data_IF_294805608735
#
_entry.id   IF_294805608735
#
_cell.length_a   1.000
_cell.length_b   1.000
_cell.length_c   1.000
_cell.angle_alpha   90.00
_cell.angle_beta   90.00
_cell.angle_gamma   90.00
#
_symmetry.space_group_name_H-M   'P 1'
#
loop_
_entity.id
_entity.type
_entity.pdbx_description
1 polymer ?
#
# COMPACT_ATOMS: atom_id res chain seq x y z
N UNK A 1 -35.11 -1.28 -11.39
CA UNK A 1 -35.00 -2.67 -12.08
C UNK A 1 -33.36 -2.89 -11.16
N UNK A 2 -33.78 -3.85 -10.19
CA UNK A 2 -33.01 -4.80 -9.67
C UNK A 2 -32.69 -5.39 -10.05
N UNK A 3 -31.82 -5.94 -11.38
CA UNK A 3 -31.53 -7.11 -12.05
C UNK A 3 -30.23 -7.89 -10.71
N UNK A 4 -30.65 -9.44 -9.81
CA UNK A 4 -30.35 -10.29 -9.24
C UNK A 4 -28.51 -10.21 -10.05
N UNK A 5 -27.70 -9.84 -8.47
CA UNK A 5 -26.46 -9.97 -8.71
C UNK A 5 -26.15 -11.44 -8.55
N UNK A 6 -25.46 -12.27 -9.88
CA UNK A 6 -25.47 -13.78 -9.66
C UNK A 6 -23.93 -14.06 -8.65
N UNK A 7 -24.27 -14.54 -7.80
CA UNK A 7 -23.34 -14.51 -6.82
C UNK A 7 -22.43 -15.78 -7.49
N UNK A 8 -21.40 -15.64 -8.13
CA UNK A 8 -20.33 -16.43 -8.30
C UNK A 8 -19.78 -17.01 -6.93
N UNK A 9 -19.66 -18.45 -6.89
CA UNK A 9 -18.79 -19.54 -6.07
C UNK A 9 -17.63 -18.31 -6.01
N UNK A 10 -17.28 -18.20 -4.41
CA UNK A 10 -16.16 -17.51 -3.89
C UNK A 10 -15.30 -18.74 -3.68
N UNK A 11 -14.16 -18.30 -4.66
CA UNK A 11 -12.75 -19.55 -4.92
C UNK A 11 -12.53 -19.52 -3.28
N UNK A 12 -12.32 -20.89 -3.06
CA UNK A 12 -11.80 -21.04 -2.08
C UNK A 12 -10.09 -20.74 -1.54
N UNK A 13 -9.81 -20.67 -0.32
CA UNK A 13 -7.95 -19.76 0.12
C UNK A 13 -7.51 -20.88 -0.65
N UNK A 14 -7.81 -22.30 -1.23
CA UNK A 14 -6.45 -23.36 -1.76
C UNK A 14 -6.23 -22.83 -3.32
N UNK A 15 -7.53 -22.83 -3.63
CA UNK A 15 -7.68 -22.03 -5.32
C UNK A 15 -7.20 -20.83 -4.91
N UNK A 16 -7.40 -19.88 -4.56
CA UNK A 16 -6.70 -18.56 -4.94
C UNK A 16 -5.31 -18.69 -5.34
N UNK A 17 -4.95 -19.87 -3.73
CA UNK A 17 -3.08 -20.11 -3.73
C UNK A 17 -2.38 -20.57 -5.03
N UNK A 18 -3.58 -21.51 -5.22
CA UNK A 18 -2.88 -22.45 -6.33
C UNK A 18 -2.86 -21.74 -7.94
N UNK A 19 -4.04 -20.89 -7.94
CA UNK A 19 -4.13 -19.42 -9.06
C UNK A 19 -2.60 -18.59 -9.24
N UNK A 20 -2.64 -18.34 -8.06
CA UNK A 20 -1.09 -17.36 -8.07
C UNK A 20 -0.07 -17.74 -9.08
N UNK A 21 0.16 -19.27 -9.24
CA UNK A 21 1.23 -19.39 -9.99
C UNK A 21 0.48 -19.37 -12.03
N UNK A 22 1.15 -18.25 -12.87
CA UNK A 22 0.72 -18.35 -13.88
C UNK A 22 1.11 -19.36 -14.89
N UNK A 23 0.18 -20.11 -15.61
CA UNK A 23 0.22 -20.99 -16.71
C UNK A 23 1.04 -20.39 -17.89
N UNK A 24 0.54 -19.38 -18.14
CA UNK A 24 0.89 -17.89 -18.81
C UNK A 24 1.35 -16.63 -18.87
N UNK A 25 2.47 -16.05 -18.16
CA UNK A 25 2.67 -14.68 -18.00
C UNK A 25 1.72 -14.24 -18.61
N UNK A 26 2.11 -13.92 -20.23
CA UNK A 26 1.90 -13.17 -21.02
C UNK A 26 0.21 -12.78 -21.08
N UNK A 27 -0.68 -13.91 -20.53
CA UNK A 27 -1.98 -14.19 -20.06
C UNK A 27 -2.58 -13.14 -18.97
N UNK A 28 -1.58 -13.62 -17.94
CA UNK A 28 -1.53 -13.27 -16.64
C UNK A 28 -1.34 -11.51 -17.02
N UNK A 29 -0.49 -11.00 -17.81
CA UNK A 29 -0.61 -9.23 -18.21
C UNK A 29 -1.63 -8.98 -18.95
N UNK A 30 -2.10 -9.63 -19.91
CA UNK A 30 -3.04 -9.30 -21.18
C UNK A 30 -4.65 -9.24 -20.11
N UNK A 31 -4.88 -9.87 -18.90
CA UNK A 31 -6.07 -10.57 -18.08
C UNK A 31 -5.81 -9.70 -17.23
N UNK A 32 -4.73 -8.89 -16.69
CA UNK A 32 -4.73 -8.03 -15.27
C UNK A 32 -4.83 -8.79 -14.50
N UNK A 33 -4.31 -10.32 -13.89
CA UNK A 33 -4.39 -10.70 -13.05
C UNK A 33 -2.96 -10.65 -11.80
N UNK A 34 -3.06 -10.05 -10.94
CA UNK A 34 -1.88 -9.19 -10.63
C UNK A 34 -1.16 -9.89 -9.60
N UNK A 35 -1.84 -10.89 -9.19
CA UNK A 35 -1.10 -12.10 -8.11
C UNK A 35 -0.13 -12.80 -8.80
N UNK A 36 -0.45 -12.97 -10.02
CA UNK A 36 -0.02 -14.00 -11.09
C UNK A 36 0.94 -13.34 -11.53
N UNK A 37 0.88 -12.34 -12.01
CA UNK A 37 2.33 -11.17 -12.36
C UNK A 37 2.69 -10.75 -11.45
N UNK A 38 2.82 -10.56 -9.97
CA UNK A 38 3.66 -10.47 -8.85
C UNK A 38 4.45 -11.89 -8.80
N UNK A 39 3.99 -12.85 -8.98
CA UNK A 39 4.52 -14.55 -8.63
C UNK A 39 5.69 -14.63 -9.38
N UNK A 40 5.57 -14.57 -11.17
CA UNK A 40 6.45 -14.12 -12.29
C UNK A 40 7.06 -13.44 -12.37
N UNK A 41 6.85 -11.98 -11.70
CA UNK A 41 8.21 -11.02 -11.24
C UNK A 41 9.45 -11.10 -10.37
N UNK A 42 8.71 -11.79 -9.12
CA UNK A 42 9.39 -12.18 -8.70
C UNK A 42 10.35 -13.33 -8.92
N UNK A 43 9.90 -14.32 -9.83
CA UNK A 43 10.76 -15.64 -10.22
C UNK A 43 11.29 -14.94 -11.48
N UNK A 44 11.27 -13.97 -11.93
CA UNK A 44 11.93 -13.40 -13.12
C UNK A 44 13.50 -12.32 -12.46
N UNK A 45 13.22 -11.69 -11.36
CA UNK A 45 13.98 -11.29 -10.44
C UNK A 45 15.10 -12.52 -9.95
N UNK A 46 14.62 -13.53 -9.23
CA UNK A 46 15.27 -14.43 -8.56
C UNK A 46 16.28 -14.87 -9.67
N UNK A 47 15.67 -15.29 -11.37
CA UNK A 47 16.57 -15.71 -12.31
C UNK A 47 17.73 -14.86 -12.83
N UNK A 48 17.31 -13.16 -13.07
CA UNK A 48 18.30 -12.54 -13.10
C UNK A 48 19.14 -12.37 -11.95
N UNK A 49 19.01 -12.28 -11.08
CA UNK A 49 20.04 -12.13 -10.20
C UNK A 49 20.80 -13.23 -10.32
N UNK A 50 20.62 -14.55 -10.37
CA UNK A 50 21.31 -15.82 -11.12
C UNK A 50 22.30 -15.64 -12.16
N UNK A 51 21.98 -14.84 -12.85
CA UNK A 51 22.19 -14.64 -14.20
C UNK A 51 23.40 -13.61 -13.95
N UNK A 52 23.47 -12.78 -13.12
CA UNK A 52 24.72 -11.49 -12.75
C UNK A 52 24.92 -11.15 -13.84
N UNK A 53 25.72 -10.36 -14.13
CA UNK A 53 26.16 -9.38 -15.35
C UNK A 53 25.64 -9.71 -16.52
N UNK A 54 25.21 -11.13 -17.16
CA UNK A 54 24.34 -11.53 -18.41
C UNK A 54 22.64 -10.80 -18.02
N UNK A 55 22.20 -10.42 -16.72
CA UNK A 55 21.02 -10.33 -16.82
C UNK A 55 20.78 -8.87 -16.78
N UNK A 56 22.10 -8.23 -16.53
CA UNK A 56 21.65 -6.85 -16.54
C UNK A 56 21.35 -5.80 -17.68
N UNK A 57 21.11 -6.02 -18.99
CA UNK A 57 20.74 -5.31 -20.07
C UNK A 57 18.82 -5.75 -20.19
N UNK A 58 18.76 -6.67 -19.38
CA UNK A 58 16.91 -7.01 -19.04
C UNK A 58 16.64 -6.47 -17.86
N UNK A 59 17.69 -6.72 -17.04
CA UNK A 59 17.55 -5.05 -15.41
C UNK A 59 17.48 -3.52 -16.20
N UNK A 60 18.25 -3.21 -16.98
CA UNK A 60 18.52 -2.15 -17.47
C UNK A 60 16.91 -1.51 -17.87
N UNK A 61 16.71 -2.76 -19.26
CA UNK A 61 15.40 -2.40 -19.35
C UNK A 61 14.08 -2.38 -18.66
N UNK A 62 13.83 -2.91 -17.43
CA UNK A 62 13.12 -2.72 -16.80
C UNK A 62 13.27 -1.77 -15.98
N UNK A 63 14.23 -1.07 -15.55
CA UNK A 63 14.54 0.11 -15.31
C UNK A 63 14.09 1.70 -15.98
N UNK A 64 14.37 1.24 -17.15
CA UNK A 64 14.04 2.39 -18.40
C UNK A 64 12.72 2.58 -18.57
N UNK A 65 11.82 1.27 -18.80
CA UNK A 65 10.61 0.96 -18.31
C UNK A 65 9.64 1.66 -17.44
N UNK A 66 10.26 1.37 -16.24
CA UNK A 66 9.64 1.78 -14.82
C UNK A 66 9.55 3.10 -14.50
N UNK A 67 10.57 4.08 -15.24
CA UNK A 67 11.12 5.76 -15.04
C UNK A 67 10.16 6.06 -16.73
N UNK A 68 9.80 5.55 -17.41
CA UNK A 68 8.71 5.81 -18.73
C UNK A 68 7.43 5.88 -18.14
N UNK A 69 6.83 4.84 -17.13
CA UNK A 69 5.64 4.52 -16.86
C UNK A 69 5.11 5.83 -15.69
N UNK A 70 6.21 6.23 -14.68
CA UNK A 70 6.62 7.02 -14.12
C UNK A 70 6.15 8.45 -14.51
N UNK A 71 6.32 8.57 -15.61
CA UNK A 71 6.33 9.85 -16.20
C UNK A 71 4.77 9.93 -17.26
N UNK A 72 4.42 8.67 -17.05
CA UNK A 72 3.08 8.45 -18.26
C UNK A 72 1.72 9.16 -16.77
N UNK A 73 2.35 8.35 -15.80
CA UNK A 73 1.61 8.74 -14.37
C UNK A 73 1.24 9.88 -14.13
N UNK A 74 2.66 10.65 -13.87
CA UNK A 74 2.92 12.03 -14.03
C UNK A 74 1.78 12.91 -14.69
N UNK A 75 1.92 12.73 -15.69
CA UNK A 75 0.82 13.56 -17.32
C UNK A 75 -0.83 13.16 -16.98
N UNK A 76 -0.88 11.63 -16.29
CA UNK A 76 -2.32 11.51 -16.02
C UNK A 76 -2.88 12.00 -14.41
N UNK A 77 -1.51 12.23 -13.42
CA UNK A 77 -1.67 12.84 -12.42
C UNK A 77 -2.30 14.35 -12.43
N UNK A 78 -1.80 15.09 -13.90
CA UNK A 78 -2.03 16.66 -13.71
C UNK A 78 -3.51 16.74 -14.16
N UNK A 79 -4.50 15.96 -14.65
CA UNK A 79 -5.47 15.91 -14.95
C UNK A 79 -6.26 15.01 -14.35
N UNK A 80 -6.14 14.78 -12.60
CA UNK A 80 -6.31 14.38 -11.44
C UNK A 80 -7.85 15.28 -10.78
N UNK A 81 -7.54 16.58 -10.89
CA UNK A 81 -8.45 17.56 -10.20
C UNK A 81 -9.42 18.03 -11.14
N UNK A 82 -9.79 17.65 -12.76
CA UNK A 82 -10.93 17.69 -13.19
C UNK A 82 -11.71 16.56 -13.48
N UNK A 83 -10.70 14.89 -13.62
CA UNK A 83 -11.51 14.05 -12.96
C UNK A 83 -12.43 13.78 -11.86
N UNK A 84 -11.19 14.20 -10.90
CA UNK A 84 -12.14 14.37 -9.46
C UNK A 84 -13.22 15.02 -9.21
N UNK A 85 -12.96 16.47 -9.78
CA UNK A 85 -14.25 17.64 -9.67
C UNK A 85 -15.61 16.66 -10.72
N UNK A 86 -15.09 16.50 -11.66
CA UNK A 86 -16.24 15.51 -12.81
C UNK A 86 -17.08 14.27 -12.43
N UNK A 87 -16.10 13.38 -11.56
CA UNK A 87 -16.58 11.99 -10.40
C UNK A 87 -17.50 12.71 -9.01
N UNK A 88 -17.19 13.57 -8.68
CA UNK A 88 -17.79 14.51 -6.99
C UNK A 88 -18.96 15.16 -7.78
N UNK A 89 -18.96 15.52 -8.72
CA UNK A 89 -20.20 16.05 -9.67
C UNK A 89 -21.61 15.39 -9.50
N UNK A 90 -20.44 14.17 -10.90
CA UNK A 90 -22.03 13.08 -10.75
C UNK A 90 -22.87 12.51 -9.80
N UNK A 91 -21.56 11.88 -9.06
CA UNK A 91 -22.33 11.56 -7.10
C UNK A 91 -23.22 12.52 -6.61
N UNK A 92 -23.36 13.52 -6.79
CA UNK A 92 -23.49 14.61 -5.71
C UNK A 92 -25.05 14.67 -6.47
N UNK A 93 -24.82 15.06 -7.66
CA UNK A 93 -25.99 15.17 -8.65
C UNK A 93 -26.78 13.93 -9.13
N UNK A 94 -26.32 12.75 -8.59
CA UNK A 94 -27.18 11.32 -8.53
C UNK A 94 -27.57 11.04 -7.61
N UNK A 95 -27.27 11.03 -6.28
CA UNK A 95 -27.20 10.63 -4.79
C UNK A 95 -27.43 11.72 -4.01
N UNK A 96 -27.38 13.16 -4.22
CA UNK A 96 -27.59 13.87 -3.52
C UNK A 96 -26.42 14.67 -2.53
N UNK A 97 -26.31 15.05 -1.38
CA UNK A 97 -25.55 15.56 -0.49
C UNK A 97 -25.50 14.12 0.60
N UNK A 98 -26.46 13.02 0.37
CA UNK A 98 -26.61 12.26 2.04
C UNK A 98 -25.39 11.24 1.00
N UNK A 99 -24.59 11.26 0.58
CA UNK A 99 -23.66 10.38 -0.27
C UNK A 99 -22.11 10.83 0.54
N UNK A 100 -22.52 12.58 1.19
CA UNK A 100 -21.30 12.68 2.31
C UNK A 100 -21.14 12.59 3.20
N UNK A 101 -21.78 11.21 3.35
CA UNK A 101 -21.76 11.13 5.32
C UNK A 101 -21.37 9.42 5.07
N UNK A 102 -21.44 8.88 3.85
CA UNK A 102 -20.50 7.30 4.00
C UNK A 102 -18.95 7.78 4.08
N UNK A 103 -18.71 9.19 3.47
CA UNK A 103 -17.37 9.17 2.64
C UNK A 103 -16.70 9.71 3.94
N UNK A 104 -17.25 10.98 5.16
CA UNK A 104 -17.02 11.43 5.90
C UNK A 104 -16.44 10.29 6.96
N UNK A 105 -17.34 9.08 6.68
CA UNK A 105 -17.06 8.38 7.97
C UNK A 105 -15.84 6.96 7.53
N UNK A 106 -15.68 6.95 6.06
CA UNK A 106 -14.87 6.27 5.67
C UNK A 106 -13.47 6.89 5.70
N UNK A 107 -13.40 8.44 5.56
CA UNK A 107 -12.38 9.12 5.56
C UNK A 107 -11.77 8.96 6.99
N UNK A 108 -12.84 9.03 7.88
CA UNK A 108 -12.00 9.16 9.73
C UNK A 108 -12.14 7.77 9.68
N UNK A 109 -12.56 6.57 9.48
CA UNK A 109 -12.31 4.99 9.51
C UNK A 109 -10.71 5.39 9.09
N UNK A 110 -10.05 5.56 7.89
CA UNK A 110 -9.47 5.03 7.43
C UNK A 110 -7.90 5.99 8.29
N UNK A 111 -8.33 7.44 8.66
CA UNK A 111 -7.52 8.04 9.32
C UNK A 111 -7.07 7.15 10.81
N UNK A 112 -8.50 6.71 11.79
CA UNK A 112 -8.48 6.45 12.81
C UNK A 112 -7.50 4.96 12.81
N UNK A 113 -7.96 4.49 11.74
CA UNK A 113 -7.11 2.87 11.58
C UNK A 113 -5.66 2.58 11.48
N UNK A 114 -5.65 3.97 10.32
CA UNK A 114 -3.77 3.98 10.16
C UNK A 114 -2.99 4.10 11.46
N UNK A 115 -3.86 5.92 12.15
CA UNK A 115 -3.26 6.40 12.94
C UNK A 115 -2.99 5.12 14.35
N UNK A 116 -3.92 4.75 14.33
CA UNK A 116 -3.96 3.49 15.68
C UNK A 116 -2.71 2.31 15.69
N UNK A 117 -2.92 2.42 13.95
CA UNK A 117 -2.08 1.16 14.03
C UNK A 117 -0.01 1.73 14.00
N UNK A 118 -0.19 2.97 13.60
CA UNK A 118 0.85 3.29 13.39
C UNK A 118 1.50 3.81 14.42
N UNK A 119 0.96 4.16 15.73
CA UNK A 119 1.18 4.18 17.06
C UNK A 119 1.14 3.42 17.87
N UNK A 120 0.38 2.52 17.95
CA UNK A 120 0.36 1.31 19.09
C UNK A 120 1.26 0.17 18.36
N UNK A 121 1.07 -0.22 17.32
CA UNK A 121 1.94 -1.16 16.41
C UNK A 121 3.09 -0.95 16.04
N UNK A 122 3.60 -0.09 15.61
CA UNK A 122 4.73 -0.12 14.76
C UNK A 122 5.65 1.09 15.69
N UNK A 123 5.08 2.05 16.59
CA UNK A 123 5.47 3.04 17.25
C UNK A 123 5.66 2.38 18.35
N UNK A 124 4.91 1.78 19.46
CA UNK A 124 4.66 1.11 20.67
C UNK A 124 5.33 -0.27 20.44
N UNK A 125 4.94 -1.32 20.05
CA UNK A 125 5.20 -2.29 19.78
C UNK A 125 6.49 -2.80 19.57
N UNK A 126 6.52 -2.27 17.82
CA UNK A 126 7.59 -2.66 16.89
C UNK A 126 8.80 -1.70 17.51
N UNK A 127 8.84 -0.53 17.40
CA UNK A 127 10.29 0.58 17.83
C UNK A 127 9.97 0.37 19.01
N UNK A 128 9.50 0.52 19.63
CA UNK A 128 9.67 0.75 21.42
C UNK A 128 10.05 -0.50 21.98
N UNK A 129 8.65 -1.79 22.10
CA UNK A 129 9.14 -2.66 22.70
C UNK A 129 10.50 -3.57 21.95
N UNK A 130 9.97 -4.35 20.70
CA UNK A 130 11.33 -4.88 20.51
C UNK A 130 12.20 -4.11 19.70
N UNK A 131 12.55 -2.80 18.97
CA UNK A 131 13.40 -2.20 18.94
C UNK A 131 14.24 -1.58 20.15
N UNK A 132 13.86 -0.78 21.43
CA UNK A 132 13.98 -0.54 22.79
C UNK A 132 14.26 0.93 22.91
N UNK A 133 13.47 1.32 21.31
CA UNK A 133 13.45 2.99 20.89
C UNK A 133 12.23 3.60 22.18
N UNK A 134 12.33 4.78 22.44
CA UNK A 134 11.10 5.18 22.81
C UNK A 134 10.22 5.87 21.88
N UNK A 135 9.19 5.14 21.94
CA UNK A 135 7.93 5.86 20.62
C UNK A 135 8.02 7.33 20.55
N UNK A 136 8.29 8.44 21.69
CA UNK A 136 8.33 9.46 21.30
C UNK A 136 9.52 9.88 20.75
N UNK A 137 10.60 9.50 21.08
CA UNK A 137 11.97 10.02 20.24
C UNK A 137 11.78 9.40 19.11
N UNK A 138 11.24 7.94 18.35
CA UNK A 138 11.04 7.11 17.42
C UNK A 138 10.50 8.62 16.54
N UNK A 139 9.30 8.71 16.88
CA UNK A 139 8.50 9.61 15.84
C UNK A 139 8.81 11.12 15.98
N UNK A 140 9.40 11.64 16.92
CA UNK A 140 10.26 12.57 16.80
C UNK A 140 11.38 12.81 15.49
N UNK A 141 12.32 11.81 15.17
CA UNK A 141 13.26 11.64 14.35
C UNK A 141 12.35 11.47 13.13
N UNK A 142 11.00 10.63 12.69
CA UNK A 142 10.64 10.19 11.80
C UNK A 142 9.53 11.62 11.40
N UNK A 143 9.70 12.37 12.21
CA UNK A 143 8.76 13.68 12.02
C UNK A 143 8.53 13.98 10.65
N UNK A 144 10.24 14.47 10.09
CA UNK A 144 10.11 15.01 8.55
C UNK A 144 10.10 14.21 7.63
N UNK A 145 10.17 12.76 7.75
CA UNK A 145 9.63 12.10 6.66
C UNK A 145 8.28 11.81 6.74
N UNK A 146 7.51 11.73 7.85
CA UNK A 146 5.96 11.92 7.77
C UNK A 146 5.53 12.80 7.11
N UNK A 147 6.03 13.65 7.08
CA UNK A 147 5.11 15.48 6.56
C UNK A 147 5.28 14.89 5.17
N UNK A 148 6.86 14.75 4.97
CA UNK A 148 6.87 14.73 3.58
C UNK A 148 5.85 13.52 2.37
N UNK A 149 5.62 12.11 3.16
CA UNK A 149 4.60 11.40 2.95
C UNK A 149 3.52 11.69 2.76
N UNK A 150 2.95 12.24 3.66
CA UNK A 150 1.70 12.93 3.96
C UNK A 150 1.63 13.90 2.71
N UNK A 151 2.31 14.81 1.99
CA UNK A 151 2.08 15.58 1.58
C UNK A 151 2.32 15.12 -0.19
N UNK A 152 3.45 14.40 0.00
CA UNK A 152 3.44 14.05 -1.58
C UNK A 152 2.79 12.46 -2.19
N UNK A 153 2.31 12.18 -0.93
CA UNK A 153 1.66 10.35 -1.04
C UNK A 153 2.55 9.33 -1.94
N UNK A 154 4.04 9.27 -1.28
CA UNK A 154 4.25 8.98 -2.56
C UNK A 154 5.48 7.57 -0.94
N UNK A 155 5.90 6.72 -1.07
CA UNK A 155 6.57 6.32 -0.70
C UNK A 155 8.03 5.69 -1.11
N UNK A 156 8.08 5.69 -2.12
CA UNK A 156 9.31 5.73 -3.10
C UNK A 156 10.11 7.18 -3.15
N UNK A 157 9.42 8.62 -3.29
CA UNK A 157 9.96 9.56 -3.21
C UNK A 157 10.46 9.88 -1.67
N UNK A 158 9.80 9.07 -0.82
CA UNK A 158 10.06 9.45 0.57
C UNK A 158 11.75 8.40 0.65
N UNK A 159 11.91 7.72 0.29
CA UNK A 159 13.01 6.66 0.36
C UNK A 159 14.19 7.37 1.21
N UNK A 160 14.39 8.24 0.28
CA UNK A 160 15.99 9.40 0.76
C UNK A 160 15.71 9.51 2.25
N UNK A 161 14.41 10.85 3.07
CA UNK A 161 14.26 11.11 3.73
C UNK A 161 13.99 9.88 4.79
N UNK A 162 13.48 8.50 4.55
CA UNK A 162 13.21 7.80 5.38
C UNK A 162 14.47 6.95 5.73
N UNK A 163 15.21 7.24 4.80
CA UNK A 163 16.68 6.56 5.39
C UNK A 163 18.05 7.30 6.11
N UNK A 164 17.31 8.95 5.75
CA UNK A 164 18.09 9.70 6.48
C UNK A 164 17.47 9.75 7.89
N UNK A 165 16.38 9.33 8.17
CA UNK A 165 15.60 9.80 10.00
C UNK A 165 15.64 8.32 10.39
N UNK A 166 15.92 6.91 9.72
CA UNK A 166 16.18 5.73 10.10
C UNK A 166 17.56 5.72 10.54
N UNK A 167 18.45 6.43 10.04
CA UNK A 167 20.06 6.41 10.28
C UNK A 167 20.12 7.40 11.67
N UNK A 168 19.46 8.35 12.10
CA UNK A 168 19.53 9.17 13.03
C UNK A 168 18.84 8.42 14.07
N UNK A 169 17.79 7.19 13.79
CA UNK A 169 17.65 6.39 14.45
C UNK A 169 18.81 5.31 15.27
N UNK A 170 19.79 5.50 14.64
CA UNK A 170 21.29 4.45 15.15
C UNK A 170 20.91 3.53 14.49
N UNK A 171 20.48 3.06 13.68
CA UNK A 171 20.30 1.97 12.49
C UNK A 171 21.46 2.08 11.65
N UNK A 172 22.51 0.44 11.43
CA UNK A 172 23.41 0.91 10.88
C UNK A 172 23.21 1.14 9.22
N UNK A 173 24.18 1.77 8.42
CA UNK A 173 23.83 2.12 6.75
C UNK A 173 23.51 0.58 6.30
N UNK A 174 24.43 -0.35 6.79
CA UNK A 174 24.23 -1.60 6.21
C UNK A 174 22.62 -2.51 6.38
N UNK A 175 21.99 -1.92 7.23
CA UNK A 175 20.46 -2.53 7.26
C UNK A 175 19.52 -1.11 6.74
N UNK A 176 20.00 0.09 7.23
CA UNK A 176 18.94 0.98 6.61
C UNK A 176 19.20 0.75 4.84
N UNK A 177 20.19 0.67 4.45
CA UNK A 177 20.43 0.95 3.10
C UNK A 177 19.49 0.04 2.30
N UNK A 178 19.58 -1.21 2.88
CA UNK A 178 18.95 -2.55 1.85
C UNK A 178 17.21 -2.43 2.83
N UNK A 179 16.81 -2.07 3.96
CA UNK A 179 15.53 -2.78 4.66
C UNK A 179 14.89 -1.25 4.16
N UNK A 180 14.89 0.20 3.74
CA UNK A 180 13.97 1.10 3.65
C UNK A 180 13.74 1.07 1.94
N UNK A 181 14.47 1.28 1.06
CA UNK A 181 14.40 1.01 -0.28
C UNK A 181 13.52 -0.56 -0.22
N UNK A 182 13.42 -1.58 0.34
CA UNK A 182 12.65 -2.99 -0.15
C UNK A 182 11.66 -2.59 0.31
N UNK A 183 11.53 -1.95 1.88
CA UNK A 183 10.24 -1.80 2.62
C UNK A 183 9.27 -0.62 1.69
N UNK A 184 9.61 0.22 1.09
CA UNK A 184 9.13 0.83 0.22
C UNK A 184 8.25 0.27 -0.71
N UNK A 185 8.69 -1.14 -1.09
CA UNK A 185 7.89 -1.70 -2.26
C UNK A 185 7.24 -2.43 -1.75
N UNK A 186 7.73 -3.17 -0.31
CA UNK A 186 6.91 -4.67 -0.12
C UNK A 186 5.90 -4.46 1.39
N UNK A 187 6.33 -3.12 2.01
CA UNK A 187 5.52 -2.78 3.23
C UNK A 187 4.74 -1.95 2.86
N UNK A 188 3.62 -2.01 2.65
CA UNK A 188 1.99 -1.31 2.14
C UNK A 188 1.71 -1.27 3.27
N UNK A 189 1.73 -1.65 4.13
CA UNK A 189 0.02 -2.10 5.29
C UNK A 189 -0.62 -0.64 5.41
N UNK A 190 -0.44 0.14 5.00
CA UNK A 190 -1.58 1.26 4.93
C UNK A 190 -2.45 1.52 3.82
N UNK A 191 -1.75 0.48 2.73
CA UNK A 191 -2.61 0.00 1.49
C UNK A 191 -3.61 -1.11 2.05
N UNK A 192 -3.40 -2.34 2.66
CA UNK A 192 -4.02 -3.31 3.13
C UNK A 192 -4.77 -3.19 4.13
N UNK A 193 -4.86 -1.84 5.03
CA UNK A 193 -6.01 -1.16 5.91
C UNK A 193 -6.75 -0.21 5.25
N UNK A 194 -6.46 0.34 4.25
CA UNK A 194 -7.00 1.31 3.42
C UNK A 194 -8.24 -0.09 2.62
N UNK A 195 -7.69 -0.38 2.02
CA UNK A 195 -8.79 -1.85 1.20
C UNK A 195 -9.29 -2.64 2.38
N UNK A 196 -9.14 -2.54 3.14
CA UNK A 196 -10.20 -3.73 4.33
C UNK A 196 -11.36 -2.32 4.54
N UNK A 197 -11.16 -1.18 4.65
CA UNK A 197 -11.84 -0.33 4.72
C UNK A 197 -12.89 0.26 3.72
N UNK A 198 -12.12 -0.21 2.18
CA UNK A 198 -12.64 0.20 1.34
C UNK A 198 -14.33 -0.53 1.07
N UNK A 199 -13.89 -2.19 1.50
CA UNK A 199 -14.49 -2.56 1.14
C UNK A 199 -15.60 -2.96 2.38
N UNK A 200 -15.30 -2.99 3.35
CA UNK A 200 -16.48 -2.05 4.41
C UNK A 200 -17.32 -1.00 3.82
N UNK A 201 -16.45 0.17 3.55
CA UNK A 201 -17.69 1.22 2.52
C UNK A 201 -18.43 0.24 1.74
N UNK A 202 -18.04 -0.62 0.59
CA UNK A 202 -18.68 -0.98 -0.44
C UNK A 202 -19.55 -2.09 0.32
N UNK A 203 -19.62 -2.34 1.12
CA UNK A 203 -20.51 -3.66 1.76
C UNK A 203 -21.57 -2.34 2.16
N UNK A 204 -21.24 -1.45 3.02
CA UNK A 204 -22.81 -0.62 3.37
C UNK A 204 -23.45 -0.04 2.49
N UNK A 205 -22.88 0.87 1.71
CA UNK A 205 -23.29 1.53 0.31
C UNK A 205 -24.14 0.46 -0.33
N UNK A 206 -23.34 -0.59 -0.99
CA UNK A 206 -23.95 -1.68 -1.72
C UNK A 206 -25.29 -2.50 -0.43
N UNK A 207 -25.47 -2.32 0.84
CA UNK A 207 -26.36 -3.08 1.60
C UNK A 207 -26.00 -4.88 1.17
N UNK A 208 -24.65 -4.74 0.89
CA UNK A 208 -24.39 -6.55 1.06
C UNK A 208 -23.92 -6.74 2.66
N UNK A 209 -24.08 -7.54 3.38
CA UNK A 209 -23.44 -8.40 4.39
C UNK A 209 -22.27 -9.48 3.79
N UNK A 210 -21.08 -8.87 4.82
CA UNK A 210 -20.08 -10.10 4.46
C UNK A 210 -20.58 -11.11 5.57
N UNK A 211 -20.24 -12.05 5.19
CA UNK A 211 -20.16 -13.54 6.34
C UNK A 211 -18.26 -13.05 6.68
N UNK A 212 -18.21 -14.11 7.67
CA UNK A 212 -16.80 -14.17 8.48
C UNK A 212 -16.03 -14.73 7.60
N UNK A 213 -16.27 -15.55 6.85
CA UNK A 213 -15.39 -16.03 5.82
C UNK A 213 -15.36 -15.16 4.49
N UNK A 214 -16.07 -14.53 4.09
CA UNK A 214 -15.78 -13.31 3.39
C UNK A 214 -14.79 -11.77 4.03
N UNK A 215 -14.90 -11.86 5.25
CA UNK A 215 -14.19 -10.74 6.16
C UNK A 215 -12.40 -11.80 6.42
N UNK A 216 -12.62 -12.64 6.24
CA UNK A 216 -11.14 -13.56 6.13
C UNK A 216 -10.52 -13.47 5.11
N UNK A 217 -11.38 -13.59 4.33
CA UNK A 217 -10.93 -13.65 2.29
C UNK A 217 -10.75 -12.06 2.17
N UNK A 218 -11.04 -11.04 2.61
CA UNK A 218 -10.85 -9.67 2.73
C UNK A 218 -9.49 -9.15 3.01
N UNK A 219 -9.00 -10.17 4.76
CA UNK A 219 -7.88 -9.83 5.02
C UNK A 219 -6.84 -10.56 4.43
N UNK A 220 -6.89 -11.66 3.62
CA UNK A 220 -5.78 -12.24 3.33
C UNK A 220 -5.23 -11.58 2.17
N UNK A 221 -6.57 -11.37 1.44
CA UNK A 221 -6.46 -10.85 -0.40
C UNK A 221 -6.01 -9.38 -0.08
N UNK A 222 -6.48 -8.65 0.64
CA UNK A 222 -5.63 -7.16 1.03
C UNK A 222 -4.19 -7.19 1.24
N UNK A 223 -3.98 -8.20 2.02
CA UNK A 223 -2.17 -8.06 2.33
C UNK A 223 -2.03 -8.75 1.07
N UNK A 224 -2.12 -9.47 0.47
CA UNK A 224 -1.41 -10.03 -0.62
C UNK A 224 -1.49 -9.08 -1.82
N UNK A 225 -2.30 -8.21 -1.97
CA UNK A 225 -2.54 -7.53 -3.14
C UNK A 225 -1.48 -5.85 -2.24
N UNK A 226 -1.77 -5.58 -1.12
CA UNK A 226 -0.90 -4.58 -0.52
C UNK A 226 0.38 -4.79 -1.11
N UNK A 227 1.19 -5.83 -1.15
CA UNK A 227 2.59 -6.80 -1.58
C UNK A 227 3.04 -6.10 -2.66
N UNK A 228 2.13 -5.65 -3.87
CA UNK A 228 1.95 -5.70 -5.12
C UNK A 228 2.15 -4.12 -5.15
N UNK A 229 1.58 -3.95 -4.50
CA UNK A 229 1.45 -1.97 -4.96
C UNK A 229 2.32 -1.16 -4.90
N UNK A 230 2.42 -0.53 -6.12
CA UNK A 230 3.60 0.60 -6.23
C UNK A 230 3.44 1.46 -5.27
N UNK A 231 4.50 2.25 -4.18
CA UNK A 231 4.44 3.21 -3.93
C UNK A 231 4.36 4.60 -4.24
N UNK A 232 3.68 4.41 -5.28
CA UNK A 232 3.25 5.95 -5.60
C UNK A 232 1.69 6.36 -5.88
N UNK A 233 1.36 7.39 -6.06
CA UNK A 233 -0.31 8.02 -5.65
C UNK A 233 -1.16 7.30 -6.85
N UNK A 234 -2.26 7.10 -6.29
CA UNK A 234 -3.47 5.75 -6.85
C UNK A 234 -3.07 4.58 -7.04
N UNK A 235 -1.85 3.89 -6.84
CA UNK A 235 -1.89 2.74 -6.96
C UNK A 235 -2.75 1.59 -5.96
N UNK A 236 -3.35 1.85 -4.88
CA UNK A 236 -3.82 1.41 -4.52
C UNK A 236 -5.56 1.28 -4.52
N UNK A 237 -5.90 2.34 -5.33
CA UNK A 237 -6.93 2.02 -6.19
C UNK A 237 -7.64 0.80 -7.17
N UNK A 238 -6.33 0.74 -7.70
CA UNK A 238 -5.96 -0.35 -8.90
C UNK A 238 -5.87 -1.79 -8.07
N UNK A 239 -5.28 -1.98 -7.02
CA UNK A 239 -5.46 -2.83 -6.38
C UNK A 239 -6.33 -3.53 -5.55
N UNK A 240 -7.66 -2.37 -5.37
CA UNK A 240 -8.88 -2.65 -4.90
C UNK A 240 -9.31 -3.85 -5.35
N UNK A 241 -9.13 -3.43 -6.67
CA UNK A 241 -10.27 -4.06 -7.53
C UNK A 241 -9.60 -5.83 -7.33
N UNK A 242 -8.74 -6.47 -6.60
CA UNK A 242 -8.25 -7.83 -6.74
C UNK A 242 -9.32 -8.10 -5.08
N UNK A 243 -9.11 -6.94 -4.25
CA UNK A 243 -9.96 -7.48 -3.32
C UNK A 243 -11.74 -7.20 -3.29
N UNK A 244 -11.79 -6.18 -4.00
CA UNK A 244 -13.31 -6.39 -4.61
C UNK A 244 -14.01 -7.51 -5.00
N UNK A 245 -13.18 -8.10 -6.27
CA UNK A 245 -12.83 -9.00 -6.73
C UNK A 245 -13.80 -10.69 -6.30
N UNK A 246 -12.44 -10.92 -5.31
CA UNK A 246 -12.31 -11.93 -3.93
C UNK A 246 -13.49 -11.77 -3.21
N UNK A 247 -14.31 -10.98 -2.81
CA UNK A 247 -15.46 -11.19 -2.46
C UNK A 247 -16.38 -10.65 -2.69
N UNK A 248 -16.83 -10.83 -4.42
CA UNK A 248 -17.58 -10.44 -5.21
C UNK A 248 -18.41 -9.18 -5.04
N UNK A 249 -17.92 -7.82 -4.81
CA UNK A 249 -17.97 -6.59 -4.57
C UNK A 249 -18.40 -5.87 -5.36
N UNK A 250 -18.90 -4.87 -5.74
CA UNK A 250 -19.08 -4.05 -7.15
C UNK A 250 -18.06 -3.41 -7.75
N UNK A 251 -17.56 -2.98 -8.52
CA UNK A 251 -16.14 -2.48 -9.21
C UNK A 251 -16.46 -0.96 -8.88
N UNK A 252 -17.82 -0.54 -9.17
CA UNK A 252 -18.00 1.02 -9.00
C UNK A 252 -18.06 1.28 -7.74
N UNK A 253 -17.38 0.71 -6.94
CA UNK A 253 -16.72 1.12 -5.63
C UNK A 253 -15.43 2.39 -6.03
N UNK A 254 -14.70 1.27 -7.09
CA UNK A 254 -13.65 2.06 -7.45
C UNK A 254 -13.82 3.69 -7.63
N UNK A 255 -14.75 3.76 -8.48
CA UNK A 255 -15.74 5.25 -9.39
C UNK A 255 -15.44 6.01 -7.97
N UNK A 256 -16.46 5.82 -7.16
CA UNK A 256 -17.00 6.46 -5.70
C UNK A 256 -15.87 6.98 -5.12
N UNK A 257 -14.82 5.90 -4.66
CA UNK A 257 -13.43 6.40 -4.32
C UNK A 257 -12.45 7.01 -4.50
N UNK A 258 -12.61 7.19 -6.14
CA UNK A 258 -11.68 7.69 -6.10
C UNK A 258 -12.06 9.32 -6.24
N UNK A 259 -13.18 9.99 -6.10
CA UNK A 259 -12.76 11.17 -5.90
C UNK A 259 -12.48 11.95 -4.89
N UNK A 260 -12.03 10.68 -3.56
CA UNK A 260 -11.83 10.96 -1.84
C UNK A 260 -10.27 10.12 -2.11
N UNK A 261 -9.80 9.72 -3.08
CA UNK A 261 -8.62 8.94 -3.15
C UNK A 261 -7.51 9.68 -2.34
N UNK A 262 -6.78 10.71 -3.18
CA UNK A 262 -5.95 11.53 -2.42
C UNK A 262 -6.26 12.15 -1.03
N UNK A 263 -7.25 12.14 -0.49
CA UNK A 263 -7.80 12.25 1.07
C UNK A 263 -7.15 10.92 1.58
N UNK A 264 -7.13 10.02 1.69
CA UNK A 264 -6.99 8.28 2.07
C UNK A 264 -5.83 8.08 1.72
N UNK A 265 -5.26 8.44 0.89
CA UNK A 265 -4.28 8.52 0.50
C UNK A 265 -2.86 8.64 1.39
N UNK A 266 -3.32 10.22 1.71
CA UNK A 266 -2.15 10.76 2.61
C UNK A 266 -2.48 10.70 4.16
N UNK A 267 -3.31 9.34 4.45
CA UNK A 267 -3.28 8.57 5.81
C UNK A 267 -2.89 7.56 5.32
N UNK A 268 -2.89 6.68 4.09
CA UNK A 268 -2.48 4.94 3.99
C UNK A 268 -0.97 5.23 4.23
N UNK A 269 -0.24 6.08 3.39
CA UNK A 269 0.95 6.13 3.20
C UNK A 269 2.01 6.13 4.40
N UNK A 270 1.49 7.06 5.58
CA UNK A 270 2.02 6.86 7.05
C UNK A 270 2.24 5.60 7.52
N UNK A 271 1.65 4.45 7.66
CA UNK A 271 2.15 3.13 8.26
C UNK A 271 3.33 2.16 7.25
N UNK A 272 3.27 2.84 5.57
CA UNK A 272 4.08 1.82 5.13
C UNK A 272 5.34 2.58 5.51
N UNK A 273 5.84 4.15 5.62
CA UNK A 273 7.35 4.57 5.85
C UNK A 273 7.61 3.97 7.31
N UNK A 274 6.53 4.32 7.88
CA UNK A 274 6.60 4.73 9.26
C UNK A 274 7.24 3.07 9.81
N UNK A 275 6.58 2.35 9.42
CA UNK A 275 6.87 0.48 9.34
C UNK A 275 7.96 0.30 8.44
N UNK A 276 8.62 0.39 7.92
CA UNK A 276 9.95 -0.10 6.93
C UNK A 276 11.04 0.69 7.96
N UNK A 277 10.71 1.88 8.74
CA UNK A 277 11.70 2.25 9.97
C UNK A 277 11.61 1.64 11.39
N UNK A 278 10.36 0.98 11.68
CA UNK A 278 10.30 0.44 12.95
C UNK A 278 10.62 -0.78 12.54
N UNK A 279 10.22 -1.31 11.22
CA UNK A 279 11.19 -2.89 10.91
C UNK A 279 13.10 -2.87 10.93
N UNK A 280 13.66 -1.82 9.98
CA UNK A 280 14.63 -1.60 10.31
C UNK A 280 15.32 -1.55 11.67
N UNK A 281 14.90 -0.45 12.48
CA UNK A 281 15.38 -0.56 13.94
C UNK A 281 15.15 -2.30 14.82
N UNK A 282 13.93 -3.04 14.87
CA UNK A 282 13.81 -4.15 15.19
C UNK A 282 15.00 -5.29 14.78
N UNK A 283 15.11 -5.03 13.21
CA UNK A 283 16.45 -6.29 12.35
C UNK A 283 17.57 -5.33 13.14
N UNK A 284 17.93 -4.54 13.20
CA UNK A 284 19.50 -3.10 13.27
C UNK A 284 19.53 -3.99 14.95
N UNK A 285 18.24 -4.48 16.05
CA UNK A 285 18.47 -4.33 17.12
C UNK A 285 19.04 -5.79 17.02
N UNK A 286 18.39 -6.85 16.22
CA UNK A 286 18.48 -8.21 16.49
C UNK A 286 20.21 -8.69 15.78
N UNK A 287 20.53 -7.88 14.71
CA UNK A 287 21.86 -8.46 14.45
C UNK A 287 22.79 -7.65 15.25
N UNK A 288 22.20 -6.59 16.56
CA UNK A 288 23.80 -5.99 17.20
C UNK A 288 24.10 -4.37 16.63
N UNK A 289 23.31 -3.82 15.08
CA UNK A 289 23.22 -2.83 14.70
C UNK A 289 22.72 -1.58 14.55
N UNK A 290 22.32 -1.52 15.76
CA UNK A 290 21.56 -0.63 16.52
C UNK A 290 22.28 0.37 17.34
N UNK A 291 23.30 1.68 16.86
CA UNK A 291 23.43 2.35 17.91
C UNK A 291 23.44 4.01 18.00
N UNK A 292 21.88 3.59 18.70
CA UNK A 292 21.98 4.97 19.37
C UNK A 292 21.96 6.09 20.46
N UNK A 293 22.81 5.78 20.74
CA UNK A 293 24.23 6.64 21.27
C UNK A 293 25.27 7.13 20.43
N UNK A 294 25.38 6.84 19.17
CA UNK A 294 26.51 7.08 18.49
C UNK A 294 25.40 8.38 17.78
N UNK A 295 24.08 8.54 17.48
CA UNK A 295 23.36 9.97 16.68
C UNK A 295 23.76 10.94 17.70
N UNK A 296 24.58 11.89 17.25
CA UNK A 296 24.45 13.18 17.12
C UNK A 296 23.62 14.06 17.46
N UNK A 297 23.18 14.37 18.69
CA UNK A 297 21.91 15.00 19.07
C UNK A 297 22.19 16.55 18.19
N UNK A 298 21.81 16.25 16.48
CA UNK A 298 21.67 17.84 15.75
C UNK A 298 20.22 18.47 16.46
N UNK A 299 20.79 19.78 17.84
CA UNK A 299 20.08 20.67 18.22
C UNK A 299 19.18 21.47 17.59
#
# INVERSE_FOLDING_TARGET
>A
STTPYDAKEIPSVAETLMNIIPTNPFNALSTQNLLQIIFFALLLGFALIKLGDKGAPVLDFFRAWTEAWKEITNIVLEFTPFGVFGLMADIVGKYGMEVMLPYIKTIGACYLTCFLFTIFVQGGLMAGVYGGISPVKFFKTMKEAILFVFATCSSVATIPLNLKCTKNLGVSDKIADFVIPFGAVMNMNGTAIYEAVAVVFASQVFGIHLTVAQQVMVMVTAVLASIGTAGIPGSGLVMLTIVLNAVNLPLETIALLAGIDRILNMARVIPNIVGDAAVAVVVAKSEGELHPELVKAEE
#
